data_IF_634315482808
#
_entry.id   IF_634315482808
#
_cell.length_a   1.000
_cell.length_b   1.000
_cell.length_c   1.000
_cell.angle_alpha   90.00
_cell.angle_beta   90.00
_cell.angle_gamma   90.00
#
_symmetry.space_group_name_H-M   'P 1'
#
loop_
_entity.id
_entity.type
_entity.pdbx_description
1 polymer ?
#
# COMPACT_ATOMS: atom_id res chain seq x y z
N UNK A 1 -0.86 1.72 -15.99
CA UNK A 1 -2.08 2.56 -16.46
C UNK A 1 -3.31 1.92 -15.50
N UNK A 2 -4.11 2.15 -16.27
CA UNK A 2 -5.99 2.68 -15.65
C UNK A 2 -6.17 0.77 -16.03
N UNK A 3 -5.41 0.11 -17.05
CA UNK A 3 -6.56 -1.26 -17.38
C UNK A 3 -4.87 -2.12 -16.59
N UNK A 4 -4.23 -2.15 -16.83
CA UNK A 4 -3.63 -2.99 -15.33
C UNK A 4 -3.81 -3.00 -14.21
N UNK A 5 -4.36 -1.53 -13.65
CA UNK A 5 -4.65 -1.52 -12.07
C UNK A 5 -6.08 -2.23 -12.28
N UNK A 6 -7.33 -2.01 -12.91
CA UNK A 6 -8.34 -2.42 -13.17
C UNK A 6 -8.44 -4.22 -12.99
N UNK A 7 -7.33 -5.06 -13.97
CA UNK A 7 -7.40 -6.14 -13.47
C UNK A 7 -6.62 -6.63 -12.44
N UNK A 8 -5.68 -5.61 -11.76
CA UNK A 8 -5.49 -6.00 -10.84
C UNK A 8 -6.49 -6.33 -9.54
N UNK A 9 -7.30 -4.77 -9.49
CA UNK A 9 -8.06 -4.74 -8.40
C UNK A 9 -9.40 -5.87 -8.95
N UNK A 10 -9.77 -6.31 -9.78
CA UNK A 10 -10.60 -7.56 -10.54
C UNK A 10 -10.29 -8.64 -9.60
N UNK A 11 -9.14 -8.99 -10.00
CA UNK A 11 -8.30 -10.29 -9.55
C UNK A 11 -8.55 -10.31 -8.18
N UNK A 12 -7.65 -9.39 -7.39
CA UNK A 12 -7.75 -9.23 -5.59
C UNK A 12 -9.05 -8.93 -5.58
N UNK A 13 -10.56 -8.68 -5.86
CA UNK A 13 -11.65 -8.85 -5.22
C UNK A 13 -11.77 -9.84 -5.26
N UNK A 14 -11.43 -10.88 -6.24
CA UNK A 14 -11.80 -12.46 -6.26
C UNK A 14 -11.64 -13.31 -5.14
N UNK A 15 -10.19 -13.28 -5.54
CA UNK A 15 -9.34 -13.83 -4.04
C UNK A 15 -9.93 -13.26 -2.79
N UNK A 16 -10.05 -11.97 -2.85
CA UNK A 16 -10.36 -11.24 -1.49
C UNK A 16 -12.21 -12.06 -1.13
N UNK A 17 -12.44 -12.84 -2.53
CA UNK A 17 -14.50 -13.36 -2.18
C UNK A 17 -14.45 -14.48 -1.60
N UNK A 18 -13.26 -15.11 -2.43
CA UNK A 18 -12.79 -16.77 -2.03
C UNK A 18 -12.12 -16.92 -0.68
N UNK A 19 -11.48 -15.71 -0.44
CA UNK A 19 -11.38 -16.16 1.22
C UNK A 19 -11.74 -16.06 2.32
N UNK A 20 -13.32 -15.21 2.21
CA UNK A 20 -14.27 -14.92 2.82
C UNK A 20 -15.65 -16.48 3.09
N UNK A 21 -15.17 -17.12 1.71
CA UNK A 21 -16.09 -18.19 1.98
C UNK A 21 -15.38 -19.58 2.28
N UNK A 22 -14.07 -19.59 1.83
CA UNK A 22 -13.60 -20.22 3.14
C UNK A 22 -13.13 -20.31 4.06
N UNK A 23 -12.85 -18.91 5.04
CA UNK A 23 -13.05 -18.54 6.19
C UNK A 23 -14.29 -19.30 6.93
N UNK A 24 -15.49 -18.80 6.31
CA UNK A 24 -16.28 -19.43 6.48
C UNK A 24 -16.81 -21.13 6.90
N UNK A 25 -16.30 -21.84 5.93
CA UNK A 25 -16.30 -23.26 6.17
C UNK A 25 -14.66 -23.88 6.93
N UNK A 26 -13.63 -23.30 6.78
CA UNK A 26 -12.37 -23.80 7.33
C UNK A 26 -11.29 -22.41 7.47
N UNK A 27 -11.85 -22.00 8.83
CA UNK A 27 -11.09 -20.63 9.49
C UNK A 27 -9.62 -21.19 9.67
N UNK A 28 -9.40 -21.82 10.09
CA UNK A 28 -7.97 -22.89 10.22
C UNK A 28 -7.05 -22.74 9.36
N UNK A 29 -7.92 -22.54 7.95
CA UNK A 29 -6.99 -22.16 6.70
C UNK A 29 -6.06 -21.29 6.84
N UNK A 30 -7.47 -19.96 6.93
CA UNK A 30 -7.07 -18.53 6.71
C UNK A 30 -5.99 -18.16 7.71
N UNK A 31 -6.33 -18.26 9.14
CA UNK A 31 -5.29 -18.52 10.07
C UNK A 31 -4.33 -18.60 10.00
N UNK A 32 -3.91 -19.89 9.27
CA UNK A 32 -2.36 -20.79 9.11
C UNK A 32 -1.96 -19.54 8.12
N UNK A 33 -2.60 -18.77 6.89
CA UNK A 33 -1.81 -18.19 6.24
C UNK A 33 -1.68 -16.49 6.67
N UNK A 34 -2.50 -15.89 7.72
CA UNK A 34 -2.13 -15.10 7.85
C UNK A 34 -1.52 -14.68 8.99
N UNK A 35 -0.12 -15.00 8.53
CA UNK A 35 0.86 -14.90 9.61
C UNK A 35 1.66 -13.52 8.70
N UNK A 36 1.06 -12.47 9.23
CA UNK A 36 1.94 -11.16 8.67
C UNK A 36 3.67 -11.39 8.67
N UNK A 37 4.32 -11.42 7.56
CA UNK A 37 6.02 -11.23 8.05
C UNK A 37 6.51 -9.87 8.39
N UNK A 38 5.92 -8.64 8.39
CA UNK A 38 5.75 -7.52 8.64
C UNK A 38 5.66 -6.84 9.65
N UNK A 39 4.39 -7.43 10.62
CA UNK A 39 4.11 -7.04 11.60
C UNK A 39 3.54 -7.93 12.95
N UNK A 40 3.95 -9.13 12.68
CA UNK A 40 3.94 -10.04 13.40
C UNK A 40 5.01 -10.10 15.02
N UNK A 41 4.42 -10.43 15.84
CA UNK A 41 5.40 -10.47 17.39
C UNK A 41 6.35 -11.60 17.24
N UNK A 42 6.42 -12.46 16.24
CA UNK A 42 7.10 -13.81 15.75
C UNK A 42 8.20 -13.80 14.88
N UNK A 43 8.36 -12.58 14.22
CA UNK A 43 9.43 -12.14 13.42
C UNK A 43 10.29 -11.92 14.08
N UNK A 44 11.26 -12.47 13.88
CA UNK A 44 13.00 -11.86 14.76
C UNK A 44 12.91 -10.61 15.01
N UNK A 45 13.13 -10.13 16.01
CA UNK A 45 13.18 -8.94 16.94
C UNK A 45 13.73 -7.93 15.72
N UNK A 46 14.85 -8.40 15.02
CA UNK A 46 15.32 -7.54 13.95
C UNK A 46 14.65 -7.33 12.73
N UNK A 47 14.00 -7.59 12.18
CA UNK A 47 12.97 -7.33 10.95
C UNK A 47 12.39 -6.09 11.14
N UNK A 48 11.09 -6.32 12.51
CA UNK A 48 10.27 -5.45 12.47
C UNK A 48 10.85 -4.29 12.62
N UNK A 49 12.25 -3.96 13.63
CA UNK A 49 12.67 -3.21 14.42
C UNK A 49 13.27 -2.03 12.92
N UNK A 50 13.95 -3.21 11.68
CA UNK A 50 14.58 -2.49 10.59
C UNK A 50 13.64 -2.03 9.83
N UNK A 51 12.12 -2.54 9.76
CA UNK A 51 11.43 -2.05 8.97
C UNK A 51 10.77 -0.44 9.81
N UNK A 52 10.37 -0.88 10.77
CA UNK A 52 10.57 0.72 11.82
C UNK A 52 11.49 2.03 11.59
N UNK A 53 12.74 1.12 11.71
CA UNK A 53 13.54 2.44 11.57
C UNK A 53 13.51 3.12 10.35
N UNK A 54 13.47 2.38 9.06
CA UNK A 54 13.28 2.14 7.70
C UNK A 54 12.46 3.29 7.65
N UNK A 55 11.00 3.24 8.05
CA UNK A 55 9.79 4.04 7.52
C UNK A 55 9.97 5.50 8.47
N UNK A 56 10.47 5.50 9.85
CA UNK A 56 10.82 6.14 10.41
C UNK A 56 12.02 7.75 9.76
N UNK A 57 13.09 6.90 9.06
CA UNK A 57 13.71 7.61 8.33
C UNK A 57 13.62 8.24 7.08
N UNK A 58 12.70 7.50 6.52
CA UNK A 58 11.71 8.25 5.16
C UNK A 58 11.04 9.17 5.43
N UNK A 59 10.19 8.86 6.66
CA UNK A 59 9.38 10.14 6.55
C UNK A 59 9.90 10.95 7.55
N UNK A 60 10.86 11.53 7.89
CA UNK A 60 12.11 12.18 8.29
C UNK A 60 12.64 12.94 7.18
N UNK A 61 13.00 12.26 6.10
CA UNK A 61 13.89 12.69 5.26
C UNK A 61 12.33 13.20 4.15
N UNK A 62 11.72 12.68 4.28
CA UNK A 62 10.00 13.45 3.00
C UNK A 62 9.94 14.65 3.86
N UNK A 63 9.85 14.84 5.12
CA UNK A 63 9.56 15.79 6.00
C UNK A 63 10.73 17.28 5.52
N UNK A 64 11.80 16.62 5.61
CA UNK A 64 12.83 17.72 5.04
C UNK A 64 12.62 18.90 3.74
N UNK A 65 12.73 17.61 2.64
CA UNK A 65 12.27 18.04 1.13
C UNK A 65 11.02 18.94 1.32
N UNK A 66 9.87 18.17 2.00
CA UNK A 66 8.44 18.88 2.61
C UNK A 66 8.80 20.31 3.19
N UNK A 67 10.16 20.52 3.96
CA UNK A 67 10.15 22.18 4.21
C UNK A 67 10.86 23.29 2.94
N UNK A 68 11.72 22.10 1.85
CA UNK A 68 12.02 23.39 1.34
C UNK A 68 11.31 22.94 0.22
N UNK A 69 9.87 23.12 -0.28
CA UNK A 69 8.70 22.77 -1.08
C UNK A 69 8.16 24.01 -0.45
N UNK A 70 7.60 25.38 -1.31
CA UNK A 70 6.99 25.87 -1.01
C UNK A 70 5.48 26.01 -0.71
N UNK A 71 5.01 25.39 -2.01
CA UNK A 71 3.99 24.97 -2.11
C UNK A 71 2.86 23.83 -0.84
N UNK A 72 4.06 23.06 -0.08
CA UNK A 72 3.68 21.76 0.99
C UNK A 72 4.41 22.23 1.94
N UNK A 73 5.39 22.92 2.44
CA UNK A 73 6.44 23.16 3.65
C UNK A 73 4.99 23.43 4.83
N UNK A 74 3.91 23.71 4.64
CA UNK A 74 2.70 23.38 5.72
C UNK A 74 3.05 22.31 6.19
N UNK A 75 3.02 21.16 5.72
CA UNK A 75 2.79 20.09 5.85
C UNK A 75 4.17 19.44 6.69
N UNK A 76 5.51 19.61 6.38
CA UNK A 76 6.70 19.54 7.36
C UNK A 76 6.65 18.98 8.65
N UNK A 77 6.23 19.72 9.51
CA UNK A 77 5.77 19.96 11.38
C UNK A 77 5.09 18.33 11.36
N UNK A 78 4.29 18.39 10.58
CA UNK A 78 3.10 17.17 11.28
C UNK A 78 3.89 15.53 9.90
N UNK A 79 4.18 15.21 9.20
CA UNK A 79 5.02 14.76 8.47
C UNK A 79 6.04 14.55 9.74
N UNK A 80 7.14 15.18 10.01
CA UNK A 80 7.99 15.11 10.94
C UNK A 80 7.59 14.68 12.77
N UNK A 81 6.15 14.83 12.74
CA UNK A 81 5.86 14.84 14.55
C UNK A 81 5.37 13.48 14.34
N UNK A 82 5.01 12.63 13.06
CA UNK A 82 4.23 11.69 12.98
C UNK A 82 5.36 10.54 12.67
N UNK A 83 6.31 11.22 12.74
CA UNK A 83 7.28 9.61 11.85
C UNK A 83 7.97 8.76 13.12
N UNK A 84 7.24 9.17 14.23
CA UNK A 84 8.06 8.07 15.22
C UNK A 84 6.26 7.21 15.89
N UNK A 85 5.16 7.50 15.13
CA UNK A 85 4.23 7.31 15.20
C UNK A 85 3.35 6.27 14.85
N UNK A 86 3.41 6.52 13.00
CA UNK A 86 3.19 6.39 12.18
C UNK A 86 3.62 4.84 12.16
N UNK A 87 4.27 3.96 12.36
CA UNK A 87 4.61 2.59 12.33
C UNK A 87 3.81 1.95 13.51
N UNK A 88 3.14 1.91 14.49
CA UNK A 88 2.26 1.28 15.20
C UNK A 88 0.83 1.69 15.14
N UNK A 89 0.60 2.82 14.26
CA UNK A 89 -0.73 3.31 13.53
C UNK A 89 -0.96 2.05 12.49
N UNK A 90 0.10 1.68 11.60
CA UNK A 90 0.29 1.16 10.57
C UNK A 90 -0.05 -0.42 11.41
N UNK A 91 0.81 -0.67 12.14
CA UNK A 91 0.37 -2.39 12.48
C UNK A 91 -1.56 -1.94 12.96
N UNK A 92 -2.08 -1.16 14.07
CA UNK A 92 -3.20 -1.10 14.40
C UNK A 92 -4.15 -1.47 13.02
N UNK A 93 -4.20 -0.64 12.27
CA UNK A 93 -5.03 -0.68 11.17
C UNK A 93 -4.48 -1.50 10.18
N UNK A 94 -3.94 -2.72 10.36
CA UNK A 94 -3.30 -4.07 9.84
C UNK A 94 -4.35 -4.90 10.24
N UNK A 95 -4.63 -4.52 11.85
CA UNK A 95 -5.60 -5.70 12.46
C UNK A 95 -6.41 -6.08 11.86
N UNK A 96 -7.17 -7.54 11.84
CA UNK A 96 -8.73 -7.46 11.87
C UNK A 96 -9.73 -6.50 12.52
N UNK A 97 -10.50 -6.15 12.13
CA UNK A 97 -11.49 -5.41 12.65
C UNK A 97 -12.70 -6.20 12.72
N UNK A 98 -14.40 -5.58 13.29
CA UNK A 98 -15.56 -5.88 13.80
C UNK A 98 -16.43 -5.90 12.34
N UNK A 99 -15.68 -5.58 11.66
CA UNK A 99 -16.11 -5.44 9.81
C UNK A 99 -15.40 -6.40 9.03
N UNK A 100 -16.02 -6.69 7.93
CA UNK A 100 -15.70 -7.53 6.78
C UNK A 100 -14.63 -7.44 7.18
N UNK A 101 -13.80 -9.02 7.14
CA UNK A 101 -12.01 -8.64 6.96
C UNK A 101 -12.08 -9.70 5.72
N UNK A 102 -11.11 -9.82 4.91
CA UNK A 102 -10.38 -10.65 3.94
C UNK A 102 -9.08 -11.15 3.65
N UNK A 103 -8.57 -12.06 3.20
CA UNK A 103 -7.40 -12.35 3.00
C UNK A 103 -6.74 -11.88 1.38
N UNK A 104 -5.84 -10.89 1.96
CA UNK A 104 -5.32 -10.14 0.48
C UNK A 104 -3.60 -10.52 0.82
N UNK A 105 -2.82 -10.67 -0.64
CA UNK A 105 -1.61 -10.71 -0.76
C UNK A 105 -0.94 -9.66 -0.01
N UNK A 106 -0.57 -8.76 0.03
CA UNK A 106 -0.26 -7.48 0.80
C UNK A 106 1.07 -7.38 0.62
N UNK A 107 1.72 -7.79 -0.62
CA UNK A 107 2.86 -7.60 -1.08
C UNK A 107 2.79 -7.53 -2.62
N UNK A 108 2.09 -6.77 -2.84
CA UNK A 108 1.11 -6.60 -4.37
C UNK A 108 1.54 -5.49 -4.99
N UNK A 109 2.77 -5.71 -5.81
CA UNK A 109 3.80 -4.25 -6.29
C UNK A 109 3.79 -5.30 -7.53
N UNK A 110 4.34 -4.06 -8.69
CA UNK A 110 4.39 -4.95 -10.24
C UNK A 110 5.13 -6.21 -10.59
N UNK A 111 6.23 -5.57 -9.86
CA UNK A 111 6.98 -7.14 -9.14
C UNK A 111 6.41 -8.70 -9.29
N UNK A 112 5.25 -8.66 -8.24
CA UNK A 112 4.93 -9.78 -8.02
C UNK A 112 3.31 -10.20 -8.87
N UNK A 113 3.50 -9.29 -10.07
CA UNK A 113 2.28 -9.88 -11.32
C UNK A 113 2.63 -10.29 -12.30
N UNK A 114 2.18 -10.87 -12.94
CA UNK A 114 2.59 -10.60 -14.27
C UNK A 114 1.07 -10.69 -15.20
N UNK A 115 1.36 -9.76 -16.36
CA UNK A 115 0.61 -9.38 -17.28
C UNK A 115 -0.08 -10.51 -18.67
N UNK A 116 -0.74 -10.62 -19.08
CA UNK A 116 -1.25 -11.27 -20.65
C UNK A 116 -1.74 -9.96 -21.14
N UNK A 117 -0.74 -10.18 -22.56
CA UNK A 117 -0.89 -9.21 -23.83
C UNK A 117 -1.66 -10.08 -25.00
N UNK A 118 -2.48 -8.95 -25.83
CA UNK A 118 -2.60 -9.65 -27.04
C UNK A 118 -1.86 -9.56 -28.22
N UNK A 119 -1.83 -9.93 -29.52
CA UNK A 119 -0.74 -9.65 -30.23
C UNK A 119 -0.54 -8.05 -30.97
N UNK A 120 -1.63 -7.53 -30.18
CA UNK A 120 -1.96 -5.68 -30.49
C UNK A 120 -1.14 -4.93 -29.52
N UNK A 121 -0.55 -6.08 -28.52
CA UNK A 121 0.17 -5.44 -27.38
C UNK A 121 -1.30 -4.60 -25.60
N UNK A 122 -2.35 -4.90 -26.05
CA UNK A 122 -3.31 -5.23 -25.27
C UNK A 122 -3.02 -5.81 -24.27
N UNK A 123 -3.66 -5.22 -22.89
CA UNK A 123 -3.64 -6.06 -21.69
C UNK A 123 -4.77 -7.02 -21.68
N UNK A 124 -5.02 -8.58 -21.44
CA UNK A 124 -6.30 -9.04 -21.59
C UNK A 124 -6.31 -10.08 -20.09
N UNK A 125 -5.13 -10.57 -19.74
CA UNK A 125 -5.49 -11.07 -18.06
C UNK A 125 -4.23 -10.78 -17.41
N UNK A 126 -4.33 -11.32 -15.97
CA UNK A 126 -3.38 -11.22 -14.81
C UNK A 126 -3.42 -12.46 -13.72
N UNK A 127 -2.08 -12.43 -13.86
CA UNK A 127 -1.92 -13.77 -12.35
C UNK A 127 -1.26 -12.96 -11.28
N UNK A 128 -1.89 -12.99 -10.04
CA UNK A 128 -0.83 -12.62 -8.78
C UNK A 128 -0.08 -13.69 -8.39
N UNK A 129 0.97 -13.16 -7.98
CA UNK A 129 2.58 -13.83 -7.36
C UNK A 129 2.69 -14.12 -6.01
N UNK A 130 3.27 -14.86 -5.96
CA UNK A 130 4.10 -14.58 -4.38
C UNK A 130 2.85 -14.34 -3.58
N UNK A 131 2.76 -15.32 -2.73
CA UNK A 131 1.67 -15.44 -1.24
C UNK A 131 2.54 -15.19 0.07
N UNK A 132 3.88 -14.51 -0.14
CA UNK A 132 4.64 -14.86 1.07
C UNK A 132 4.07 -14.31 2.18
N UNK A 133 3.14 -12.87 2.09
CA UNK A 133 3.00 -11.84 3.10
C UNK A 133 1.53 -11.77 3.15
N UNK A 134 0.78 -13.04 2.93
CA UNK A 134 -0.84 -12.98 3.21
C UNK A 134 -0.91 -12.05 4.18
N UNK A 135 -1.87 -11.07 4.47
CA UNK A 135 -2.74 -10.41 5.62
C UNK A 135 -4.44 -11.00 5.71
N UNK A 136 -4.87 -11.16 6.60
CA UNK A 136 -6.24 -11.09 6.90
C UNK A 136 -6.74 -9.73 7.43
N UNK A 137 -7.87 -9.05 7.00
CA UNK A 137 -8.08 -7.37 7.65
C UNK A 137 -8.68 -6.84 6.69
N UNK A 138 -8.93 -5.63 6.99
CA UNK A 138 -10.40 -4.78 6.00
C UNK A 138 -10.07 -4.75 4.43
N UNK A 139 -10.67 -5.10 3.79
CA UNK A 139 -10.46 -5.11 2.19
C UNK A 139 -10.08 -4.05 1.51
N UNK A 140 -10.38 -2.50 1.81
CA UNK A 140 -9.69 -1.25 1.77
C UNK A 140 -8.17 -1.63 1.68
N UNK A 141 -7.81 -2.43 2.61
CA UNK A 141 -6.05 -2.54 2.70
C UNK A 141 -5.49 -3.71 1.47
N UNK A 142 -6.23 -3.99 1.22
CA UNK A 142 -6.10 -5.14 -0.46
C UNK A 142 -5.81 -4.45 -1.46
N UNK A 143 -6.01 -3.08 -1.48
CA UNK A 143 -5.89 -1.94 -2.94
C UNK A 143 -4.52 -1.20 -2.73
N UNK A 144 -4.23 -0.32 -1.29
CA UNK A 144 -3.59 0.48 -0.78
C UNK A 144 -2.00 0.52 -1.38
N UNK A 145 -2.03 -0.64 -1.38
CA UNK A 145 -0.33 -0.91 -1.44
C UNK A 145 0.30 -0.72 -3.02
N UNK A 146 -0.67 -1.63 -3.56
CA UNK A 146 -0.64 -1.89 -5.12
C UNK A 146 -0.95 -0.58 -5.91
N UNK A 147 -1.89 0.17 -5.22
CA UNK A 147 -2.34 1.34 -5.93
C UNK A 147 -1.18 2.52 -5.61
N UNK A 148 -0.78 2.57 -4.71
CA UNK A 148 0.28 3.97 -4.35
C UNK A 148 2.08 3.48 -4.51
N UNK A 149 2.27 2.22 -5.11
CA UNK A 149 3.37 1.72 -5.73
C UNK A 149 3.03 1.77 -6.74
N UNK A 150 2.66 1.28 -7.56
CA UNK A 150 2.67 0.51 -8.81
C UNK A 150 1.37 1.42 -10.00
N UNK A 151 0.62 1.54 -9.78
CA UNK A 151 -0.67 2.75 -10.33
C UNK A 151 1.00 4.12 -10.73
N UNK A 152 0.16 4.33 -12.13
CA UNK A 152 0.84 5.48 -12.61
C UNK A 152 0.23 6.84 -11.83
N UNK A 153 1.00 8.11 -12.45
CA UNK A 153 -0.10 9.57 -11.33
C UNK A 153 -1.42 9.81 -12.10
N UNK A 154 -1.34 9.43 -13.19
CA UNK A 154 -2.37 9.96 -14.15
C UNK A 154 -3.84 9.09 -13.16
N UNK A 155 -4.08 8.01 -12.69
CA UNK A 155 -4.24 7.02 -12.49
C UNK A 155 -4.30 7.06 -10.73
N UNK A 156 -3.63 7.63 -9.38
CA UNK A 156 -3.76 8.38 -8.71
C UNK A 156 -4.90 9.71 -9.00
N UNK A 157 -4.36 10.38 -9.72
CA UNK A 157 -5.10 11.37 -9.59
C UNK A 157 -6.33 11.63 -10.24
N UNK A 158 -6.94 10.44 -10.66
CA UNK A 158 -8.20 10.42 -11.53
C UNK A 158 -9.23 9.30 -11.76
N UNK A 159 -8.90 8.34 -11.21
CA UNK A 159 -9.13 7.11 -11.38
C UNK A 159 -9.31 6.26 -9.64
N UNK A 160 -8.59 6.93 -8.60
CA UNK A 160 -8.52 5.91 -7.78
C UNK A 160 -10.14 5.56 -7.35
N UNK A 161 -11.31 6.17 -7.13
CA UNK A 161 -12.60 5.90 -7.03
C UNK A 161 -13.40 5.07 -7.97
N UNK A 162 -12.97 5.47 -8.97
CA UNK A 162 -13.61 3.99 -10.13
C UNK A 162 -12.83 2.72 -10.15
N UNK A 163 -11.81 2.96 -9.56
CA UNK A 163 -10.80 1.35 -9.16
C UNK A 163 -11.51 0.74 -7.71
N UNK A 164 -12.31 1.50 -6.90
CA UNK A 164 -12.92 1.44 -5.52
C UNK A 164 -14.13 0.60 -5.99
N UNK A 165 -14.72 1.77 -6.53
CA UNK A 165 -16.14 0.93 -7.49
C UNK A 165 -16.13 -0.20 -7.86
N UNK A 166 -15.39 -0.70 -8.40
CA UNK A 166 -15.07 -2.24 -9.40
C UNK A 166 -14.67 -2.97 -8.56
N UNK A 167 -13.68 -2.78 -7.47
CA UNK A 167 -13.27 -3.78 -6.16
C UNK A 167 -14.45 -4.23 -5.69
N UNK A 168 -15.43 -3.30 -5.01
CA UNK A 168 -17.02 -3.08 -4.19
C UNK A 168 -17.49 -3.90 -5.57
N UNK A 169 -17.79 -4.01 -6.60
CA UNK A 169 -18.85 -4.59 -7.21
C UNK A 169 -18.55 -5.97 -7.33
N UNK A 170 -17.32 -6.04 -7.77
CA UNK A 170 -16.82 -7.58 -8.20
C UNK A 170 -16.54 -8.48 -6.99
N UNK A 171 -16.20 -7.70 -5.64
CA UNK A 171 -16.05 -8.12 -4.33
C UNK A 171 -17.82 -8.72 -4.00
N UNK A 172 -18.82 -7.92 -4.06
CA UNK A 172 -19.70 -8.06 -4.03
C UNK A 172 -20.44 -9.19 -4.82
N UNK A 173 -20.50 -9.14 -6.03
CA UNK A 173 -21.07 -9.80 -6.88
C UNK A 173 -20.43 -11.67 -6.71
N UNK A 174 -19.15 -11.53 -6.68
CA UNK A 174 -18.39 -12.57 -6.66
C UNK A 174 -18.87 -13.30 -4.99
N UNK A 175 -18.94 -12.55 -3.92
CA UNK A 175 -19.73 -13.09 -2.40
C UNK A 175 -20.83 -13.44 -2.60
N UNK A 176 -21.76 -12.97 -3.47
CA UNK A 176 -23.10 -13.37 -3.62
C UNK A 176 -23.28 -14.72 -4.58
N UNK A 177 -22.17 -14.54 -5.55
CA UNK A 177 -22.00 -16.45 -6.01
C UNK A 177 -21.36 -17.21 -5.54
N UNK A 178 -20.57 -16.67 -4.01
CA UNK A 178 -20.74 -17.92 -2.95
C UNK A 178 -21.31 -17.77 -2.25
N UNK A 179 -22.84 -17.57 -2.12
CA UNK A 179 -24.00 -17.48 -1.31
C UNK A 179 -23.25 -16.83 0.38
N UNK A 180 -22.61 -16.00 0.16
CA UNK A 180 -21.84 -15.44 1.13
C UNK A 180 -23.37 -13.88 1.84
N UNK A 181 -23.38 -13.96 2.80
CA UNK A 181 -24.52 -12.55 3.02
C UNK A 181 -23.61 -11.43 3.41
N UNK A 182 -22.55 -11.56 3.12
CA UNK A 182 -21.37 -10.37 3.58
C UNK A 182 -21.60 -9.30 2.70
N UNK A 183 -21.59 -7.78 2.41
CA UNK A 183 -21.42 -7.09 1.41
C UNK A 183 -20.42 -5.79 2.21
N UNK A 184 -19.96 -4.88 1.07
CA UNK A 184 -19.37 -3.88 1.39
C UNK A 184 -19.54 -2.93 0.81
N UNK A 185 -20.48 -1.50 1.18
CA UNK A 185 -21.02 -0.51 0.37
C UNK A 185 -19.53 0.55 -0.09
N UNK A 186 -19.59 1.35 -1.62
CA UNK A 186 -18.50 2.19 -1.64
C UNK A 186 -18.71 2.82 -0.34
N UNK A 187 -19.17 3.61 0.05
CA UNK A 187 -19.31 4.62 1.24
C UNK A 187 -18.53 4.08 2.71
N UNK A 188 -18.31 3.00 2.85
CA UNK A 188 -18.32 1.83 4.22
C UNK A 188 -16.67 1.78 3.85
N UNK A 189 -16.39 1.69 2.37
CA UNK A 189 -14.81 1.49 1.68
C UNK A 189 -14.34 2.60 1.65
N UNK A 190 -14.82 3.54 1.22
CA UNK A 190 -13.95 4.96 1.15
C UNK A 190 -13.17 5.29 2.87
N UNK A 191 -14.41 5.39 3.76
CA UNK A 191 -14.46 5.45 5.33
C UNK A 191 -13.12 5.02 5.61
N UNK A 192 -12.53 3.32 4.95
CA UNK A 192 -11.96 2.74 5.28
C UNK A 192 -10.88 3.08 4.53
N UNK A 193 -10.77 3.60 3.74
CA UNK A 193 -9.47 4.35 2.72
C UNK A 193 -9.11 5.54 3.36
N UNK A 194 -10.02 6.23 4.24
CA UNK A 194 -9.63 7.66 4.68
C UNK A 194 -8.92 7.24 6.09
N UNK A 195 -9.39 6.27 7.05
CA UNK A 195 -8.78 5.64 8.05
C UNK A 195 -7.03 5.18 7.87
N UNK A 196 -6.77 4.72 6.53
CA UNK A 196 -5.34 3.89 5.86
C UNK A 196 -4.32 5.07 5.23
N UNK A 197 -5.02 6.03 5.79
CA UNK A 197 -4.32 7.63 5.46
C UNK A 197 -2.79 7.50 6.19
N UNK A 198 -2.60 7.13 7.34
CA UNK A 198 -1.58 6.65 7.36
C UNK A 198 -0.68 5.37 7.00
N UNK A 199 -0.93 4.41 6.35
CA UNK A 199 -0.20 3.37 5.44
C UNK A 199 -0.13 4.18 4.34
N UNK A 200 -0.85 5.21 3.13
CA UNK A 200 -0.28 5.74 2.52
C UNK A 200 0.56 6.22 2.75
N UNK A 201 0.56 7.24 3.65
CA UNK A 201 1.77 7.95 3.94
C UNK A 201 3.20 7.55 3.75
N UNK A 202 2.99 6.23 5.22
CA UNK A 202 3.76 5.24 5.38
C UNK A 202 4.17 4.75 3.34
N UNK A 203 3.31 4.48 3.13
CA UNK A 203 4.20 3.77 1.64
C UNK A 203 4.60 4.70 0.96
N UNK A 204 4.16 6.25 0.79
CA UNK A 204 4.87 7.38 -0.10
C UNK A 204 5.94 8.15 0.54
N UNK A 205 6.47 7.72 2.02
CA UNK A 205 7.53 8.01 2.39
C UNK A 205 8.61 7.05 2.03
N UNK A 206 8.55 5.52 2.51
CA UNK A 206 9.33 4.29 2.58
C UNK A 206 9.31 3.61 1.29
N UNK A 207 7.86 3.13 0.47
CA UNK A 207 8.56 2.20 -0.67
C UNK A 207 8.46 2.86 -2.00
N UNK A 208 8.28 4.05 -2.31
CA UNK A 208 7.42 4.48 -3.10
C UNK A 208 9.41 5.40 -4.27
N UNK A 209 9.99 6.14 -3.10
CA UNK A 209 10.89 6.56 -3.12
C UNK A 209 12.11 5.34 -3.89
N UNK A 210 12.27 4.50 -3.25
CA UNK A 210 13.46 3.91 -3.90
C UNK A 210 12.80 2.82 -5.14
N UNK A 211 11.64 2.68 -4.79
CA UNK A 211 10.53 1.87 -5.90
C UNK A 211 10.64 2.65 -7.70
N UNK A 212 10.81 3.98 -7.07
CA UNK A 212 10.51 5.03 -8.26
C UNK A 212 12.46 5.36 -8.85
N UNK A 213 13.29 5.09 -8.29
CA UNK A 213 14.70 5.63 -8.42
C UNK A 213 14.84 4.43 -9.69
N UNK A 214 15.63 5.18 -10.81
CA UNK A 214 16.31 4.40 -12.20
C UNK A 214 17.40 3.69 -11.95
N UNK A 215 18.13 3.94 -10.71
CA UNK A 215 19.15 2.98 -10.11
C UNK A 215 18.14 1.85 -9.25
N UNK A 216 19.17 0.59 -9.94
CA UNK A 216 18.74 -0.58 -9.29
C UNK A 216 18.86 -0.70 -7.53
N UNK A 217 18.06 -0.72 -7.03
CA UNK A 217 17.98 -0.86 -5.27
C UNK A 217 18.91 -1.70 -4.61
N UNK A 218 20.10 -1.32 -4.04
CA UNK A 218 20.87 -1.97 -3.38
C UNK A 218 20.38 -2.36 -2.48
N UNK A 219 19.47 -3.22 -1.52
CA UNK A 219 19.21 -3.34 -0.32
C UNK A 219 20.00 -4.02 0.84
N UNK A 220 21.42 -4.32 0.58
CA UNK A 220 22.44 -4.67 1.75
C UNK A 220 22.70 -3.09 1.82
N UNK A 221 23.35 -2.38 1.07
CA UNK A 221 23.81 -0.86 1.74
C UNK A 221 22.36 0.12 2.16
N UNK A 222 21.75 -0.12 1.95
CA UNK A 222 20.05 0.51 2.61
C UNK A 222 20.21 0.33 4.11
N UNK A 223 19.71 -1.38 4.04
CA UNK A 223 20.02 -1.97 5.42
C UNK A 223 21.26 -1.16 6.17
N UNK A 224 22.28 -0.94 5.16
CA UNK A 224 23.36 -0.87 6.25
C UNK A 224 23.44 0.97 6.69
N UNK A 225 22.61 2.01 5.76
CA UNK A 225 22.46 2.52 6.19
C UNK A 225 21.58 3.25 6.97
N UNK A 226 20.53 2.23 7.26
CA UNK A 226 19.28 2.39 7.99
C UNK A 226 20.06 2.28 9.20
N UNK A 227 20.73 1.22 9.45
CA UNK A 227 21.63 0.80 10.98
C UNK A 227 22.50 1.79 11.52
N UNK A 228 23.51 3.07 10.80
CA UNK A 228 24.34 3.93 10.88
C UNK A 228 22.98 5.16 11.59
N UNK A 229 24.46 5.64 12.23
CA UNK A 229 23.94 6.82 13.06
C UNK A 229 24.20 8.68 12.22
N UNK A 230 23.41 9.18 11.75
CA UNK A 230 23.27 10.38 10.55
C UNK A 230 23.20 10.18 9.99
N UNK A 231 23.68 9.15 8.65
CA UNK A 231 23.14 8.87 7.23
C UNK A 231 21.21 8.42 7.27
N UNK A 232 20.98 8.78 5.86
CA UNK A 232 19.65 8.23 5.63
C UNK A 232 19.75 7.89 4.89
N UNK A 233 19.03 6.52 4.13
CA UNK A 233 19.02 5.86 3.20
C UNK A 233 17.98 6.25 2.18
N UNK A 234 17.48 7.09 2.49
CA UNK A 234 16.70 8.15 1.55
C UNK A 234 17.41 9.47 0.84
N UNK A 235 18.44 9.94 1.02
CA UNK A 235 18.65 10.71 0.79
C UNK A 235 19.41 10.61 -0.61
N UNK A 236 19.61 9.31 -1.20
CA UNK A 236 19.79 8.90 -2.68
C UNK A 236 18.68 8.81 -3.51
N UNK A 237 17.73 8.60 -2.91
CA UNK A 237 16.38 8.62 -3.65
C UNK A 237 15.53 10.02 -4.23
N UNK A 238 16.07 10.82 -3.44
CA UNK A 238 15.58 12.36 -3.29
C UNK A 238 16.56 13.16 -4.20
N UNK A 239 16.68 12.50 -5.87
CA UNK A 239 17.85 13.46 -6.42
C UNK A 239 16.61 14.42 -7.53
N UNK A 240 17.20 15.16 -8.16
CA UNK A 240 16.47 16.53 -8.57
C UNK A 240 15.48 15.49 -9.76
N UNK A 241 15.79 14.50 -10.42
CA UNK A 241 14.57 14.35 -11.28
C UNK A 241 13.03 13.38 -10.53
N UNK A 242 13.29 12.75 -9.47
CA UNK A 242 12.39 12.28 -8.58
C UNK A 242 12.04 13.96 -7.88
N UNK A 243 12.48 14.68 -7.34
CA UNK A 243 11.80 15.66 -6.48
C UNK A 243 11.05 16.53 -7.68
N UNK A 244 11.06 16.76 -8.89
CA UNK A 244 10.93 17.41 -9.85
C UNK A 244 9.60 16.96 -10.77
N UNK A 245 9.58 15.54 -10.89
CA UNK A 245 8.89 14.57 -11.64
C UNK A 245 7.69 14.03 -11.14
N UNK A 246 8.23 13.69 -9.66
CA UNK A 246 7.22 12.60 -8.98
C UNK A 246 7.00 13.01 -7.41
N UNK A 247 8.15 13.44 -6.78
CA UNK A 247 7.73 14.31 -5.45
C UNK A 247 6.75 15.21 -5.08
N UNK A 248 6.60 16.20 -5.95
CA UNK A 248 5.74 17.01 -6.30
C UNK A 248 4.16 16.73 -5.91
N UNK A 249 3.89 15.78 -7.48
CA UNK A 249 3.06 15.34 -7.91
C UNK A 249 2.51 14.02 -6.50
N UNK A 250 2.73 13.50 -5.74
CA UNK A 250 2.91 12.23 -4.69
C UNK A 250 2.60 13.60 -3.25
N UNK A 251 2.94 14.98 -3.17
CA UNK A 251 2.58 15.83 -2.16
C UNK A 251 0.90 15.92 -3.06
N UNK A 252 0.85 16.65 -3.52
CA UNK A 252 -0.67 17.02 -4.25
C UNK A 252 -1.36 15.83 -4.15
N UNK A 253 -0.73 14.39 -4.65
CA UNK A 253 -2.12 13.49 -4.44
C UNK A 253 -2.37 13.04 -3.22
N UNK A 254 -0.85 13.29 -2.21
CA UNK A 254 -1.75 12.88 -0.88
C UNK A 254 -2.06 14.10 -0.11
N UNK A 255 -2.22 15.87 -0.62
CA UNK A 255 -3.21 16.44 -0.31
C UNK A 255 -4.62 16.28 -0.87
N UNK A 256 -4.61 15.80 -1.99
CA UNK A 256 -6.32 15.83 -2.35
C UNK A 256 -6.70 14.78 -2.12
N UNK A 257 -6.28 13.50 -1.53
CA UNK A 257 -6.77 12.29 -0.80
C UNK A 257 -6.83 12.56 0.88
N UNK A 258 -6.74 14.13 1.47
CA UNK A 258 -6.73 14.75 2.40
C UNK A 258 -5.67 13.62 3.46
N UNK A 259 -4.72 12.66 2.93
CA UNK A 259 -4.11 11.78 3.45
C UNK A 259 -3.08 13.09 4.99
N UNK A 260 -2.63 13.92 4.82
CA UNK A 260 -2.16 15.10 5.54
C UNK A 260 -2.85 15.29 6.46
N UNK A 261 -4.52 15.71 6.52
CA UNK A 261 -4.70 16.12 7.29
C UNK A 261 -5.78 14.95 8.08
N UNK A 262 -5.31 13.74 8.02
CA UNK A 262 -5.79 12.57 9.08
C UNK A 262 -4.64 11.88 9.79
N UNK A 263 -3.27 12.61 10.07
CA UNK A 263 -2.14 12.11 10.36
C UNK A 263 -2.33 12.70 12.10
#
# INVERSE_FOLDING_TARGET
DFEHCKLFVTASAIFSAASVAIHKKHPEIVASLAIDPFYSKELAYNCAALHKTLLTKGLLCMAEHIAETEQFKKYSKVVRDCAYTTWDKVIELHKPSNKLNVLQQSDAWTGNVMFKYDNYGKVTDIKILDFQALRYSSPASSLIFFLWTSANHEVRERHLEELYQIYCDVLNENLAKLKSPERVSLDEFLDDMQLLSPAVLAIAAYFFPPLTNPCVMDFERRIALAQSVGENPYEESYGENYCKDSFLRILSQLERCGVCNNL
#
